data_IF_934098440903
#
_entry.id   IF_934098440903
#
_cell.length_a   1.000
_cell.length_b   1.000
_cell.length_c   1.000
_cell.angle_alpha   90.00
_cell.angle_beta   90.00
_cell.angle_gamma   90.00
#
_symmetry.space_group_name_H-M   'P 1'
#
loop_
_entity.id
_entity.type
_entity.pdbx_description
1 polymer ?
#
# COMPACT_ATOMS: atom_id res chain seq x y z
N UNK A 1 13.95 26.22 -7.78
CA UNK A 1 15.13 24.85 -7.86
C UNK A 1 14.21 23.57 -7.41
N UNK A 2 14.43 22.67 -8.24
CA UNK A 2 13.90 21.24 -8.17
C UNK A 2 14.18 21.31 -6.95
N UNK A 3 13.00 21.09 -6.49
CA UNK A 3 12.58 20.05 -5.28
C UNK A 3 12.90 18.68 -5.76
N UNK A 4 14.12 18.08 -4.76
CA UNK A 4 14.33 16.48 -5.09
C UNK A 4 13.72 15.81 -4.12
N UNK A 5 12.15 15.50 -5.47
CA UNK A 5 11.80 14.50 -4.58
C UNK A 5 12.06 13.59 -4.29
N UNK A 6 12.81 12.98 -3.34
CA UNK A 6 13.68 11.73 -3.34
C UNK A 6 12.50 10.62 -3.67
N UNK A 7 13.32 9.89 -4.78
CA UNK A 7 12.14 9.00 -4.87
C UNK A 7 12.52 7.68 -4.10
N UNK A 8 12.01 7.42 -2.51
CA UNK A 8 11.89 5.95 -2.29
C UNK A 8 10.50 5.27 -2.45
N UNK A 9 11.19 4.10 -2.33
CA UNK A 9 10.22 2.97 -2.70
C UNK A 9 9.73 2.34 -1.39
N UNK A 10 8.62 2.52 -1.20
CA UNK A 10 7.73 1.79 0.38
C UNK A 10 7.51 0.37 0.27
N UNK A 11 7.97 -0.23 0.79
CA UNK A 11 7.64 -1.92 0.39
C UNK A 11 6.45 -1.87 1.92
N UNK A 12 5.21 -2.44 1.27
CA UNK A 12 4.12 -2.59 2.60
C UNK A 12 3.98 -4.64 2.30
N UNK A 13 4.05 -5.37 3.04
CA UNK A 13 4.00 -6.43 3.29
C UNK A 13 2.42 -7.20 3.79
N UNK A 14 1.71 -8.23 3.71
CA UNK A 14 0.29 -8.19 3.66
C UNK A 14 0.33 -9.55 3.78
N UNK A 15 0.31 -10.05 5.08
CA UNK A 15 0.97 -11.66 5.25
C UNK A 15 -0.73 -12.05 5.86
N UNK A 16 -1.13 -13.11 5.15
CA UNK A 16 -2.53 -13.94 5.76
C UNK A 16 -2.29 -14.82 6.66
N UNK A 17 -2.64 -14.35 7.94
CA UNK A 17 -2.81 -14.53 8.76
C UNK A 17 -3.62 -15.70 9.35
N UNK A 18 -4.94 -15.77 8.46
CA UNK A 18 -5.67 -16.33 8.47
C UNK A 18 -5.90 -17.99 8.28
N UNK A 19 -6.85 -18.54 8.03
CA UNK A 19 -7.08 -20.11 8.11
C UNK A 19 -7.82 -20.27 6.64
N UNK A 20 -8.50 -18.74 5.99
CA UNK A 20 -8.98 -18.95 5.09
C UNK A 20 -7.76 -18.51 3.92
N UNK A 21 -8.47 -18.74 2.79
CA UNK A 21 -7.62 -17.77 1.44
C UNK A 21 -8.26 -16.20 1.62
N UNK A 22 -7.11 -15.56 1.27
CA UNK A 22 -7.62 -13.82 1.14
C UNK A 22 -7.06 -13.09 -0.24
N UNK A 23 -8.07 -12.62 -1.04
CA UNK A 23 -7.48 -12.10 -2.15
C UNK A 23 -7.66 -10.36 -1.87
N UNK A 24 -6.06 -9.88 -2.32
CA UNK A 24 -5.56 -8.56 -2.25
C UNK A 24 -5.90 -7.72 -3.52
N UNK A 25 -6.81 -6.54 -3.57
CA UNK A 25 -7.28 -6.72 -4.84
C UNK A 25 -6.49 -4.62 -4.62
N UNK A 26 -5.98 -4.41 -6.03
CA UNK A 26 -5.41 -3.11 -6.01
C UNK A 26 -6.68 -2.56 -6.50
N UNK A 27 -7.44 -1.60 -5.85
CA UNK A 27 -9.02 -0.76 -6.33
C UNK A 27 -8.23 0.73 -6.99
N UNK A 28 -7.62 1.35 -6.41
CA UNK A 28 -7.29 2.55 -6.92
C UNK A 28 -5.49 3.13 -6.68
N UNK A 29 -4.74 3.39 -7.75
CA UNK A 29 -3.78 3.65 -7.93
C UNK A 29 -3.81 5.19 -8.62
N UNK A 30 -3.44 6.62 -7.49
CA UNK A 30 -3.61 7.59 -8.10
C UNK A 30 -2.82 7.84 -9.44
N UNK A 31 -3.13 7.63 -10.54
CA UNK A 31 -2.51 8.13 -11.61
C UNK A 31 -2.88 6.80 -12.68
N UNK A 32 -2.81 5.65 -12.11
CA UNK A 32 -3.36 3.99 -13.13
C UNK A 32 -4.15 3.03 -12.15
N UNK A 33 -5.28 3.33 -13.56
CA UNK A 33 -6.22 2.01 -13.32
C UNK A 33 -5.80 0.62 -13.58
N UNK A 34 -5.20 0.31 -12.39
CA UNK A 34 -4.05 -0.90 -12.36
C UNK A 34 -5.05 -1.96 -11.37
N UNK A 35 -6.30 -2.76 -12.09
CA UNK A 35 -6.87 -3.87 -11.66
C UNK A 35 -6.05 -5.07 -11.29
N UNK A 36 -4.90 -4.68 -10.55
CA UNK A 36 -4.08 -6.18 -10.07
C UNK A 36 -5.05 -7.06 -8.77
N UNK A 37 -4.87 -7.85 -9.14
CA UNK A 37 -5.89 -8.58 -7.86
C UNK A 37 -4.58 -10.25 -7.66
N UNK A 38 -4.03 -10.29 -6.33
CA UNK A 38 -3.52 -11.24 -5.63
C UNK A 38 -4.21 -12.22 -4.75
N UNK A 39 -4.29 -13.50 -4.84
CA UNK A 39 -4.65 -14.63 -4.42
C UNK A 39 -3.57 -15.12 -3.16
N UNK A 40 -3.88 -15.00 -1.77
CA UNK A 40 -3.06 -15.26 -0.49
C UNK A 40 -3.82 -16.48 0.34
N UNK A 41 -3.13 -17.86 -0.01
CA UNK A 41 -3.28 -19.11 0.92
C UNK A 41 -2.65 -18.51 2.23
N UNK A 42 -3.82 -19.28 3.20
CA UNK A 42 -2.91 -19.20 4.71
C UNK A 42 -1.26 -19.11 4.60
N UNK A 43 -1.15 -18.10 5.47
CA UNK A 43 0.59 -18.37 6.40
C UNK A 43 1.47 -17.74 4.66
N UNK A 44 0.60 -17.26 3.45
CA UNK A 44 1.41 -16.56 2.35
C UNK A 44 1.55 -15.20 2.52
N UNK A 45 2.24 -14.10 1.87
CA UNK A 45 2.57 -13.19 2.05
C UNK A 45 2.63 -12.61 1.30
N UNK A 46 2.29 -11.23 0.55
CA UNK A 46 2.84 -10.65 -0.87
C UNK A 46 3.68 -8.90 -0.20
N UNK A 47 4.42 -8.98 -0.63
CA UNK A 47 5.33 -7.29 -1.13
C UNK A 47 4.79 -6.30 -2.01
N UNK A 48 3.80 -5.73 -1.70
CA UNK A 48 3.39 -4.71 -2.97
C UNK A 48 5.00 -3.25 -2.41
N UNK A 49 5.13 -2.95 -3.52
CA UNK A 49 5.98 -1.57 -3.74
C UNK A 49 4.70 -0.65 -4.13
N UNK A 50 5.10 0.37 -3.54
CA UNK A 50 4.77 1.79 -3.09
C UNK A 50 5.34 2.84 -3.66
N UNK A 51 5.06 3.99 -4.83
CA UNK A 51 5.52 4.87 -5.34
C UNK A 51 5.06 6.11 -4.57
N UNK A 52 6.81 6.58 -3.25
CA UNK A 52 6.91 8.07 -3.16
C UNK A 52 5.20 9.01 -4.27
N UNK A 53 5.00 9.76 -2.73
CA UNK A 53 3.72 10.72 -2.89
C UNK A 53 2.28 10.43 -3.49
N UNK A 54 2.03 8.95 -3.65
CA UNK A 54 1.07 7.79 -4.32
C UNK A 54 0.32 7.48 -3.12
N UNK A 55 -1.15 7.95 -3.16
CA UNK A 55 -2.09 7.06 -2.67
C UNK A 55 -3.04 5.51 -3.14
N UNK A 56 -2.61 4.55 -2.54
CA UNK A 56 -2.85 3.42 -2.53
C UNK A 56 -4.08 3.03 -1.90
N UNK A 57 -5.26 2.22 -2.55
CA UNK A 57 -6.06 1.52 -2.28
C UNK A 57 -6.23 0.40 -2.44
N UNK A 58 -6.42 -0.64 -1.49
CA UNK A 58 -6.43 -2.06 -1.71
C UNK A 58 -7.92 -2.54 -1.59
N UNK A 59 -8.71 -3.60 -1.30
CA UNK A 59 -9.43 -4.56 -0.87
C UNK A 59 -9.25 -5.54 -0.55
N UNK A 60 -9.16 -5.83 0.53
CA UNK A 60 -8.72 -7.35 0.96
C UNK A 60 -10.34 -8.22 1.29
N UNK A 61 -10.25 -9.28 0.40
CA UNK A 61 -11.55 -9.84 0.25
C UNK A 61 -11.24 -11.53 1.26
N UNK A 62 -12.22 -11.88 2.08
CA UNK A 62 -11.53 -12.92 3.10
C UNK A 62 -13.60 -13.51 2.34
N UNK A 63 -13.47 -14.81 2.92
CA UNK A 63 -14.65 -15.68 2.74
C UNK A 63 -15.87 -14.61 2.54
N UNK A 64 -15.90 -14.42 3.95
CA UNK A 64 -17.24 -13.79 4.27
C UNK A 64 -16.97 -11.93 4.95
N UNK A 65 -15.87 -11.52 4.57
CA UNK A 65 -15.53 -10.23 4.74
C UNK A 65 -14.72 -9.63 4.08
N UNK A 66 -14.86 -8.16 4.24
CA UNK A 66 -14.46 -7.20 3.27
C UNK A 66 -13.62 -5.66 3.63
N UNK A 67 -12.61 -6.19 3.61
CA UNK A 67 -11.81 -4.75 4.27
C UNK A 67 -11.36 -4.23 3.54
N UNK A 68 -11.08 -2.42 3.18
CA UNK A 68 -11.08 -1.84 2.03
C UNK A 68 -9.03 -0.90 3.15
N UNK A 69 -8.10 -1.14 2.85
CA UNK A 69 -6.80 -0.66 3.30
C UNK A 69 -6.43 0.51 2.03
N UNK A 70 -6.14 1.65 3.01
CA UNK A 70 -6.19 2.89 2.35
C UNK A 70 -4.14 3.28 2.91
N UNK A 71 -3.22 3.67 1.84
CA UNK A 71 -2.08 3.58 2.50
C UNK A 71 -1.49 4.50 1.50
N UNK A 72 -1.64 5.41 1.83
CA UNK A 72 -1.11 6.75 1.33
C UNK A 72 0.92 7.59 2.03
N UNK A 73 1.52 7.34 1.36
CA UNK A 73 2.96 7.73 1.60
C UNK A 73 2.85 9.30 2.14
N UNK A 74 3.18 9.64 2.72
CA UNK A 74 3.06 11.70 3.22
C UNK A 74 4.43 11.51 3.23
N UNK A 75 5.44 12.55 2.75
CA UNK A 75 6.39 13.24 3.64
C UNK A 75 6.03 14.30 4.52
N UNK A 76 6.52 14.24 5.69
CA UNK A 76 6.06 14.72 6.89
C UNK A 76 7.20 15.52 7.26
N UNK A 77 7.91 17.03 7.49
CA UNK A 77 9.09 17.63 7.34
C UNK A 77 9.04 18.73 6.73
N UNK A 78 9.38 19.95 8.09
CA UNK A 78 9.20 21.25 7.65
C UNK A 78 10.95 21.85 7.17
N UNK A 79 11.47 21.21 6.83
CA UNK A 79 12.70 21.47 6.25
C UNK A 79 13.45 20.58 5.34
N UNK A 80 13.98 20.91 4.39
CA UNK A 80 14.53 20.34 3.51
C UNK A 80 15.25 18.74 3.50
N UNK A 81 16.20 19.11 5.33
CA UNK A 81 16.83 17.60 5.45
C UNK A 81 16.12 16.97 6.31
N UNK A 82 15.00 16.64 6.70
CA UNK A 82 14.31 16.45 7.60
C UNK A 82 12.64 15.68 6.99
N UNK A 83 12.94 15.60 5.93
CA UNK A 83 11.68 14.61 5.59
C UNK A 83 11.72 13.01 5.49
N UNK A 84 10.93 12.69 6.71
CA UNK A 84 10.75 11.75 6.83
C UNK A 84 9.60 10.90 6.23
N UNK A 85 10.12 9.64 5.55
CA UNK A 85 8.77 9.25 4.68
C UNK A 85 8.15 8.48 5.86
N UNK A 86 6.85 8.98 6.19
CA UNK A 86 5.93 8.52 6.94
C UNK A 86 4.69 7.31 5.87
N UNK A 87 4.72 6.17 6.07
CA UNK A 87 3.29 5.10 5.64
C UNK A 87 2.61 5.27 6.55
N UNK A 88 1.31 6.07 6.03
CA UNK A 88 0.08 6.09 6.72
C UNK A 88 -0.90 4.99 6.38
N UNK A 89 -1.64 3.72 6.51
CA UNK A 89 -2.40 2.90 6.42
C UNK A 89 -3.86 3.20 7.01
N UNK A 90 -5.36 3.50 6.94
CA UNK A 90 -6.16 3.20 7.27
C UNK A 90 -6.75 1.91 6.62
N UNK A 91 -7.80 1.33 7.74
CA UNK A 91 -8.76 -0.01 7.41
C UNK A 91 -9.89 0.31 7.89
#
# INVERSE_FOLDING_TARGET
MPSIIQSYDVLLDFTNDTLDSVTVQLLHHYGRTTRSIVLLNPDESVTLVLDAGSSYRYAVKSRTKVASITCSTVMEGYEMSDLSPLLRCTA
#
